data_IF_987277515448
#
_entry.id   IF_987277515448
#
_cell.length_a   1.000
_cell.length_b   1.000
_cell.length_c   1.000
_cell.angle_alpha   90.00
_cell.angle_beta   90.00
_cell.angle_gamma   90.00
#
_symmetry.space_group_name_H-M   'P 1'
#
loop_
_entity.id
_entity.type
_entity.pdbx_description
1 polymer ?
#
# COMPACT_ATOMS: atom_id res chain seq x y z
N UNK A 1 -21.34 6.94 -13.60
CA UNK A 1 -20.40 6.57 -12.62
C UNK A 1 -21.36 7.72 -11.64
N UNK A 2 -20.78 8.80 -11.57
CA UNK A 2 -20.85 9.13 -10.52
C UNK A 2 -22.67 9.35 -9.83
N UNK A 3 -23.70 9.64 -10.40
CA UNK A 3 -25.28 9.43 -10.49
C UNK A 3 -25.11 8.12 -9.51
N UNK A 4 -24.71 7.19 -10.28
CA UNK A 4 -25.16 5.96 -9.44
C UNK A 4 -24.43 5.97 -8.80
N UNK A 5 -23.19 5.97 -8.62
CA UNK A 5 -22.59 6.15 -6.81
C UNK A 5 -23.60 6.93 -5.97
N UNK A 6 -23.60 7.94 -6.25
CA UNK A 6 -24.33 8.65 -5.30
C UNK A 6 -25.87 7.83 -5.01
N UNK A 7 -26.94 7.82 -6.09
CA UNK A 7 -27.93 6.98 -6.05
C UNK A 7 -28.11 5.77 -5.11
N UNK A 8 -27.07 4.98 -5.44
CA UNK A 8 -26.43 3.78 -4.41
C UNK A 8 -26.11 4.29 -2.83
N UNK A 9 -25.30 5.36 -2.24
CA UNK A 9 -24.85 5.89 -1.42
C UNK A 9 -23.30 5.49 -1.03
N UNK A 10 -22.88 5.38 -2.30
CA UNK A 10 -21.42 4.62 -2.44
C UNK A 10 -20.09 5.69 -2.51
N UNK A 11 -20.70 7.14 -2.60
CA UNK A 11 -19.44 8.06 -2.65
C UNK A 11 -18.62 7.69 -2.18
N UNK A 12 -18.79 8.10 -0.93
CA UNK A 12 -17.54 7.84 0.19
C UNK A 12 -16.52 6.46 0.04
N UNK A 13 -16.96 5.82 -1.30
CA UNK A 13 -16.26 4.46 -1.51
C UNK A 13 -15.82 4.39 -2.49
N UNK A 14 -15.69 5.53 -3.27
CA UNK A 14 -15.68 5.72 -5.00
C UNK A 14 -14.45 6.54 -4.79
N UNK A 15 -12.74 6.01 -5.45
CA UNK A 15 -11.62 7.13 -5.49
C UNK A 15 -11.10 7.07 -7.37
N UNK A 16 -10.95 7.89 -7.52
CA UNK A 16 -10.48 8.18 -9.37
C UNK A 16 -8.86 7.73 -9.21
N UNK A 17 -8.81 6.55 -10.06
CA UNK A 17 -6.97 6.41 -10.06
C UNK A 17 -6.76 6.94 -11.51
N UNK A 18 -6.66 7.92 -11.96
CA UNK A 18 -6.09 8.76 -12.89
C UNK A 18 -4.96 8.95 -13.88
N UNK A 19 -3.63 8.20 -13.06
CA UNK A 19 -2.44 8.26 -13.29
C UNK A 19 -1.33 7.94 -12.44
N UNK A 20 -0.68 7.13 -13.45
CA UNK A 20 0.36 5.82 -12.87
C UNK A 20 1.59 7.00 -12.57
N UNK A 21 1.93 7.68 -11.74
CA UNK A 21 3.76 7.56 -11.63
C UNK A 21 3.88 9.06 -12.73
N UNK A 22 2.96 10.18 -12.57
CA UNK A 22 3.94 11.51 -13.35
C UNK A 22 5.25 11.71 -12.81
N UNK A 23 5.67 11.55 -14.00
CA UNK A 23 6.90 12.19 -13.70
C UNK A 23 7.49 13.80 -14.10
N UNK A 24 6.57 14.32 -15.16
CA UNK A 24 7.16 15.73 -15.75
C UNK A 24 5.62 16.82 -14.98
N UNK A 25 6.30 18.04 -15.47
CA UNK A 25 5.58 19.33 -14.58
C UNK A 25 3.94 18.82 -15.57
N UNK A 26 4.41 18.80 -17.12
CA UNK A 26 2.72 18.66 -18.11
C UNK A 26 2.07 17.00 -17.71
N UNK A 27 2.45 16.32 -16.60
CA UNK A 27 1.19 15.29 -16.39
C UNK A 27 0.84 15.92 -15.57
N UNK A 28 1.68 16.77 -14.12
CA UNK A 28 1.08 16.70 -12.99
C UNK A 28 -0.02 17.98 -13.65
N UNK A 29 0.00 19.07 -14.27
CA UNK A 29 -1.12 20.37 -14.55
C UNK A 29 -2.25 19.19 -15.29
N UNK A 30 -1.84 18.10 -16.13
CA UNK A 30 -2.74 16.98 -16.68
C UNK A 30 -3.92 17.11 -15.29
N UNK A 31 -2.92 16.00 -14.27
CA UNK A 31 -3.55 15.61 -13.38
C UNK A 31 -4.72 16.60 -12.42
N UNK A 32 -4.10 17.85 -12.72
CA UNK A 32 -5.10 18.99 -11.92
C UNK A 32 -6.40 18.87 -12.47
N UNK A 33 -5.86 19.20 -14.07
CA UNK A 33 -7.27 19.18 -15.18
C UNK A 33 -8.27 18.64 -15.08
N UNK A 34 -7.99 17.47 -14.97
CA UNK A 34 -8.56 16.32 -14.49
C UNK A 34 -9.58 16.11 -13.60
N UNK A 35 -8.62 16.33 -12.44
CA UNK A 35 -8.86 16.46 -10.65
C UNK A 35 -10.68 17.55 -10.96
N UNK A 36 -10.19 18.73 -11.53
CA UNK A 36 -10.32 19.96 -11.63
C UNK A 36 -12.60 19.67 -12.49
N UNK A 37 -12.23 18.61 -13.35
CA UNK A 37 -13.55 18.39 -13.66
C UNK A 37 -14.54 17.42 -13.20
N UNK A 38 -13.43 16.51 -12.80
CA UNK A 38 -14.25 15.56 -11.28
C UNK A 38 -14.84 16.51 -10.87
N UNK A 39 -14.09 17.22 -9.46
CA UNK A 39 -14.56 17.85 -8.93
C UNK A 39 -15.56 18.80 -9.04
N UNK A 40 -15.96 19.57 -10.32
CA UNK A 40 -16.63 20.41 -10.99
C UNK A 40 -18.38 19.45 -10.90
N UNK A 41 -18.19 18.04 -10.85
CA UNK A 41 -19.41 17.01 -10.94
C UNK A 41 -19.62 16.57 -9.57
N UNK A 42 -18.42 16.34 -8.57
CA UNK A 42 -18.46 15.99 -7.04
C UNK A 42 -17.58 17.05 -6.78
N UNK A 43 -17.61 17.48 -5.82
CA UNK A 43 -16.48 18.44 -5.02
C UNK A 43 -15.90 17.21 -4.12
N UNK A 44 -16.36 16.24 -3.54
CA UNK A 44 -16.17 15.42 -2.22
C UNK A 44 -15.48 14.32 -3.37
N UNK A 45 -15.37 13.68 -4.55
CA UNK A 45 -14.60 12.99 -5.45
C UNK A 45 -13.23 12.66 -4.72
N UNK A 46 -12.90 11.59 -4.00
CA UNK A 46 -11.36 11.40 -3.71
C UNK A 46 -10.64 11.33 -5.62
N UNK A 47 -9.42 11.69 -5.59
CA UNK A 47 -8.39 11.24 -6.23
C UNK A 47 -7.53 10.58 -5.99
N UNK A 48 -6.77 9.59 -6.66
CA UNK A 48 -5.69 8.71 -5.78
C UNK A 48 -4.62 8.70 -6.96
N UNK A 49 -3.19 9.05 -6.69
CA UNK A 49 -2.05 9.60 -7.47
C UNK A 49 -0.87 8.55 -6.77
N UNK A 50 -0.66 7.88 -7.80
CA UNK A 50 0.35 7.03 -7.44
C UNK A 50 1.83 7.21 -7.97
N UNK A 51 2.87 7.37 -7.12
CA UNK A 51 4.35 8.16 -7.78
C UNK A 51 5.63 7.14 -6.91
N UNK A 52 6.84 7.13 -7.09
CA UNK A 52 7.99 6.74 -6.75
C UNK A 52 9.10 8.08 -6.67
N UNK A 53 8.14 9.01 -7.13
CA UNK A 53 10.16 10.14 -7.63
C UNK A 53 9.29 11.68 -7.35
N UNK A 54 10.11 12.11 -7.33
CA UNK A 54 9.28 14.08 -7.67
C UNK A 54 9.23 13.96 -9.22
N UNK A 55 9.50 15.37 -9.45
CA UNK A 55 9.34 15.78 -10.56
C UNK A 55 10.88 15.56 -11.53
N UNK A 56 10.87 15.36 -13.04
CA UNK A 56 12.06 15.38 -13.45
C UNK A 56 12.87 16.67 -14.27
N UNK A 57 11.74 17.82 -14.37
CA UNK A 57 12.19 18.68 -14.91
C UNK A 57 11.26 20.05 -13.72
N UNK A 58 11.53 20.88 -14.05
CA UNK A 58 11.31 22.64 -13.27
C UNK A 58 11.81 22.65 -12.09
N UNK A 59 11.35 23.64 -11.06
CA UNK A 59 12.06 23.83 -9.91
C UNK A 59 12.52 23.52 -8.68
N UNK A 60 11.24 22.36 -9.08
CA UNK A 60 11.39 21.19 -7.43
C UNK A 60 11.88 19.81 -8.02
N UNK A 61 12.81 19.56 -9.39
CA UNK A 61 13.25 18.53 -9.99
C UNK A 61 13.85 17.57 -8.62
N UNK A 62 13.61 16.41 -8.85
CA UNK A 62 14.32 15.06 -7.56
C UNK A 62 13.81 15.17 -6.12
N UNK A 63 12.92 16.51 -6.08
CA UNK A 63 12.02 16.50 -4.91
C UNK A 63 10.74 15.56 -4.58
N UNK A 64 10.90 14.07 -4.02
CA UNK A 64 10.08 13.42 -3.55
C UNK A 64 8.60 14.19 -3.13
N UNK A 65 9.11 14.93 -2.28
CA UNK A 65 8.07 15.62 -1.56
C UNK A 65 7.20 16.91 -2.22
N UNK A 66 7.64 16.94 -3.03
CA UNK A 66 6.76 18.12 -4.02
C UNK A 66 5.84 17.77 -4.93
N UNK A 67 5.42 16.38 -4.51
CA UNK A 67 4.20 15.68 -5.30
C UNK A 67 3.46 16.29 -4.81
N UNK A 68 3.15 16.50 -3.74
CA UNK A 68 2.58 16.74 -2.24
C UNK A 68 1.90 18.02 -2.39
N UNK A 69 2.90 19.14 -2.54
CA UNK A 69 2.90 20.57 -3.16
C UNK A 69 1.88 20.66 -4.29
N UNK A 70 3.00 20.36 -5.37
CA UNK A 70 2.35 20.37 -6.45
C UNK A 70 0.32 20.00 -6.86
N UNK A 71 0.20 18.60 -6.32
CA UNK A 71 -0.94 17.94 -6.27
C UNK A 71 -1.81 18.40 -5.35
N UNK A 72 -1.37 19.44 -4.31
CA UNK A 72 -2.49 20.12 -3.43
C UNK A 72 -4.08 20.26 -4.39
N UNK A 73 -4.90 20.12 -3.25
CA UNK A 73 -6.52 19.95 -4.28
C UNK A 73 -6.83 19.19 -5.47
N UNK A 74 -5.67 18.86 -6.05
CA UNK A 74 -6.27 17.95 -7.02
C UNK A 74 -6.07 16.22 -6.29
N UNK A 75 -5.07 15.95 -5.75
CA UNK A 75 -5.18 14.82 -5.26
C UNK A 75 -5.30 14.68 -3.49
N UNK A 76 -6.48 14.01 -3.19
CA UNK A 76 -7.07 12.92 -2.13
C UNK A 76 -6.51 11.87 -1.49
N UNK A 77 -5.72 10.76 -2.36
CA UNK A 77 -4.52 9.53 -2.01
C UNK A 77 -3.39 9.99 -2.62
N UNK A 78 -2.55 10.61 -1.58
CA UNK A 78 -0.93 9.98 -1.88
C UNK A 78 -0.26 8.56 -1.63
N UNK A 79 -0.30 8.01 -2.78
CA UNK A 79 -0.12 6.62 -2.83
C UNK A 79 1.79 6.67 -3.46
N UNK A 80 2.87 6.56 -2.47
CA UNK A 80 3.81 6.19 -2.43
C UNK A 80 4.60 4.90 -2.38
N UNK A 81 5.67 4.64 -3.49
CA UNK A 81 6.13 3.57 -3.33
C UNK A 81 6.88 3.21 -2.56
N UNK A 82 6.86 1.91 -1.69
CA UNK A 82 7.83 2.02 -0.74
C UNK A 82 9.55 1.88 -0.97
N UNK A 83 9.93 1.43 -2.22
CA UNK A 83 11.23 1.83 -2.90
C UNK A 83 11.54 3.30 -2.53
N UNK A 84 11.19 4.43 -2.78
CA UNK A 84 11.11 5.55 -2.54
C UNK A 84 11.75 6.67 -1.24
N UNK A 85 11.26 5.27 -0.08
CA UNK A 85 11.33 5.75 1.36
C UNK A 85 12.52 5.26 1.60
N UNK A 86 13.24 4.09 0.78
CA UNK A 86 14.61 3.58 0.96
C UNK A 86 15.09 2.87 2.62
N UNK A 87 13.82 2.44 2.99
CA UNK A 87 13.83 1.94 4.21
C UNK A 87 13.69 2.84 5.39
N UNK A 88 13.64 4.42 5.35
CA UNK A 88 14.21 5.23 6.31
C UNK A 88 12.68 5.99 6.73
N UNK A 89 12.35 5.61 7.86
CA UNK A 89 11.14 6.09 8.62
C UNK A 89 10.65 7.25 8.34
N UNK A 90 12.28 8.09 8.66
CA UNK A 90 11.75 9.95 8.66
C UNK A 90 11.44 10.32 7.06
N UNK A 91 11.56 9.53 6.48
CA UNK A 91 11.05 10.10 4.71
C UNK A 91 8.89 9.09 4.78
N UNK A 92 8.97 8.63 5.68
CA UNK A 92 7.70 8.42 5.68
C UNK A 92 6.91 9.30 6.59
N UNK A 93 7.96 9.78 7.65
CA UNK A 93 7.37 10.84 8.46
C UNK A 93 7.02 11.98 7.85
N UNK A 94 7.53 12.40 6.83
CA UNK A 94 7.69 13.75 6.22
C UNK A 94 6.65 13.62 4.97
N UNK A 95 6.10 12.36 4.33
CA UNK A 95 5.10 12.16 3.27
C UNK A 95 3.82 12.63 4.51
N UNK A 96 3.88 12.30 5.87
CA UNK A 96 2.61 12.10 6.92
C UNK A 96 2.52 14.19 7.10
N UNK A 97 3.69 14.43 7.18
CA UNK A 97 4.09 16.01 7.46
C UNK A 97 3.26 16.70 6.29
N UNK A 98 3.37 16.59 5.12
CA UNK A 98 3.07 17.58 3.71
C UNK A 98 1.64 16.80 3.92
N UNK A 99 0.69 16.27 4.51
CA UNK A 99 -0.65 16.03 3.89
C UNK A 99 -0.79 17.48 4.76
N UNK A 100 -2.69 17.36 4.07
CA UNK A 100 -3.87 18.58 4.77
C UNK A 100 -4.43 18.21 5.22
N UNK A 101 -5.58 18.76 5.45
CA UNK A 101 -6.63 18.08 5.92
C UNK A 101 -7.47 17.35 5.23
N UNK A 102 -8.09 16.44 4.99
CA UNK A 102 -8.99 15.17 4.18
C UNK A 102 -8.16 14.71 3.39
N UNK A 103 -6.72 14.81 3.29
CA UNK A 103 -5.79 14.04 2.50
C UNK A 103 -5.01 12.44 3.31
N UNK A 104 -4.62 11.48 2.52
CA UNK A 104 -4.59 10.36 3.07
C UNK A 104 -3.27 9.93 2.44
N UNK A 105 -2.34 9.07 3.13
CA UNK A 105 -1.17 9.00 2.48
C UNK A 105 -1.10 6.92 2.82
N UNK A 106 -1.03 6.35 1.27
CA UNK A 106 -1.21 5.06 1.17
C UNK A 106 0.35 4.50 0.96
N UNK A 107 0.79 3.36 0.99
CA UNK A 107 2.43 2.76 0.23
C UNK A 107 1.86 1.65 -0.44
N UNK A 108 2.59 1.35 -1.66
CA UNK A 108 2.66 0.29 -2.26
C UNK A 108 4.10 -0.29 -2.39
N UNK A 109 3.85 -1.92 -2.80
CA UNK A 109 5.36 -2.88 -3.18
C UNK A 109 5.03 -2.84 -4.93
N UNK A 110 6.18 -2.91 -5.65
CA UNK A 110 6.00 -3.59 -6.53
C UNK A 110 7.25 -4.09 -7.22
N UNK A 111 7.65 -4.46 -8.16
CA UNK A 111 8.87 -4.46 -9.24
C UNK A 111 9.88 -5.36 -8.03
N UNK A 112 9.53 -6.59 -7.49
CA UNK A 112 10.59 -7.37 -6.32
C UNK A 112 11.12 -6.48 -4.77
N UNK A 113 10.35 -5.55 -4.69
CA UNK A 113 10.30 -4.63 -3.71
C UNK A 113 10.38 -5.94 -2.70
N UNK A 114 11.45 -5.55 -1.37
CA UNK A 114 11.95 -6.89 -0.15
C UNK A 114 11.81 -5.98 0.90
N UNK A 115 10.78 -6.00 2.32
CA UNK A 115 9.79 -6.79 2.31
C UNK A 115 8.78 -6.45 1.22
N UNK A 116 7.91 -7.32 0.68
CA UNK A 116 7.03 -7.10 -0.39
C UNK A 116 6.10 -8.57 -1.22
N UNK A 117 5.99 -8.43 -2.21
CA UNK A 117 4.82 -9.54 -2.74
C UNK A 117 5.07 -10.16 -3.58
N UNK A 118 5.98 -9.84 -4.07
CA UNK A 118 7.19 -10.71 -5.33
C UNK A 118 7.77 -12.14 -4.85
N UNK A 119 8.05 -13.22 -5.58
CA UNK A 119 8.38 -14.53 -4.89
C UNK A 119 9.65 -14.65 -4.24
N UNK A 120 10.69 -13.32 -4.50
CA UNK A 120 11.65 -13.25 -3.29
C UNK A 120 11.43 -13.14 -2.27
N UNK A 121 10.15 -12.88 -1.42
CA UNK A 121 9.85 -12.44 -0.25
C UNK A 121 9.11 -14.08 0.19
N UNK A 122 9.96 -14.53 1.32
CA UNK A 122 10.18 -15.98 2.11
C UNK A 122 8.66 -15.61 3.39
N UNK A 123 7.63 -16.04 3.78
CA UNK A 123 7.26 -16.14 4.73
C UNK A 123 6.55 -15.13 5.22
N UNK A 124 7.56 -14.80 6.20
CA UNK A 124 7.47 -13.41 7.52
C UNK A 124 7.35 -12.04 6.27
N UNK A 125 8.37 -11.75 5.60
CA UNK A 125 8.12 -10.86 4.59
C UNK A 125 7.22 -10.20 3.98
N UNK A 126 6.24 -11.47 3.66
CA UNK A 126 5.18 -10.68 3.37
C UNK A 126 4.32 -10.15 3.91
N UNK A 127 4.10 -10.33 5.53
CA UNK A 127 3.37 -9.70 6.78
C UNK A 127 4.35 -8.32 7.06
N UNK A 128 5.43 -8.44 7.07
CA UNK A 128 6.53 -7.22 7.09
C UNK A 128 5.40 -6.27 6.73
N UNK A 129 5.32 -6.35 5.46
CA UNK A 129 4.14 -5.13 4.65
C UNK A 129 2.96 -4.36 5.37
N UNK A 130 2.60 -5.42 6.15
CA UNK A 130 1.72 -4.74 6.88
C UNK A 130 1.89 -3.84 9.00
N UNK A 131 2.91 -4.80 8.87
CA UNK A 131 3.67 -3.87 10.39
C UNK A 131 4.18 -2.68 9.72
N UNK A 132 4.85 -2.52 8.46
CA UNK A 132 5.44 -1.78 8.54
C UNK A 132 4.19 -0.46 8.11
N UNK A 133 3.26 -0.82 7.54
CA UNK A 133 1.63 0.35 7.49
C UNK A 133 1.72 0.59 8.48
N UNK A 134 1.46 -0.55 9.59
CA UNK A 134 1.03 0.31 10.63
C UNK A 134 1.80 1.02 11.50
N UNK A 135 2.82 0.98 11.64
CA UNK A 135 4.53 1.63 12.50
C UNK A 135 4.47 2.81 11.97
N UNK A 136 4.73 2.77 10.29
CA UNK A 136 4.61 3.97 9.74
C UNK A 136 2.98 4.89 9.55
N UNK A 137 2.46 4.28 10.14
CA UNK A 137 1.26 5.20 10.29
C UNK A 137 0.37 5.56 8.74
N UNK A 138 0.43 4.63 7.75
CA UNK A 138 -0.24 4.75 6.03
C UNK A 138 -1.44 4.36 6.11
N UNK A 139 -2.52 5.17 6.15
CA UNK A 139 -3.84 5.35 5.96
C UNK A 139 -3.95 3.95 4.84
N UNK A 140 -3.23 3.88 4.13
CA UNK A 140 -3.54 2.44 3.33
C UNK A 140 -2.45 1.44 2.43
N UNK A 141 -3.05 0.41 1.77
CA UNK A 141 -1.89 -0.13 0.91
C UNK A 141 -2.51 -0.86 -0.31
N UNK A 142 -1.51 -0.55 -1.33
CA UNK A 142 -1.69 -0.87 -2.73
C UNK A 142 -0.92 -1.97 -3.11
N UNK A 143 -1.46 -2.68 -4.03
CA UNK A 143 -0.71 -3.99 -4.93
C UNK A 143 -1.30 -3.31 -6.50
N UNK A 144 -0.25 -3.64 -7.63
CA UNK A 144 -0.86 -2.75 -8.58
C UNK A 144 -1.42 -3.89 -9.20
N UNK A 145 -1.33 -5.36 -9.58
CA UNK A 145 -2.13 -6.33 -9.99
C UNK A 145 -2.24 -7.37 -9.30
N UNK A 146 -3.29 -8.38 -9.08
CA UNK A 146 -2.94 -9.86 -8.43
C UNK A 146 -3.24 -11.09 -9.68
N UNK A 147 -3.35 -10.47 -10.82
CA UNK A 147 -3.80 -11.66 -11.60
C UNK A 147 -2.82 -11.07 -13.54
N UNK A 148 -1.90 -10.79 -13.38
CA UNK A 148 -1.33 -9.99 -14.41
C UNK A 148 -0.16 -11.04 -15.60
N UNK A 149 -1.27 -12.36 -15.79
CA UNK A 149 -0.53 -13.17 -16.23
C UNK A 149 -0.28 -12.47 -17.94
N UNK A 150 0.65 -13.37 -18.64
CA UNK A 150 1.10 -13.08 -20.08
C UNK A 150 0.41 -13.87 -21.49
N UNK A 151 0.02 -15.03 -20.48
CA UNK A 151 -0.94 -16.45 -21.29
C UNK A 151 -1.84 -16.79 -19.97
N UNK A 152 -3.13 -17.50 -20.44
CA UNK A 152 -3.31 -18.18 -19.37
C UNK A 152 -3.48 -19.50 -19.55
N UNK A 153 -3.15 -19.88 -21.46
CA UNK A 153 -3.12 -21.21 -21.49
C UNK A 153 -2.18 -21.13 -22.65
N UNK A 154 -1.01 -22.04 -22.22
CA UNK A 154 -0.49 -22.53 -21.35
C UNK A 154 -0.17 -21.23 -20.16
N UNK A 155 -0.65 -21.09 -18.67
CA UNK A 155 -0.10 -20.46 -17.68
C UNK A 155 1.30 -19.73 -17.79
N UNK A 156 1.59 -18.58 -18.22
CA UNK A 156 2.73 -17.82 -18.65
C UNK A 156 2.48 -16.44 -17.24
N UNK A 157 3.52 -16.26 -16.59
CA UNK A 157 4.65 -15.04 -15.99
C UNK A 157 4.60 -13.96 -17.11
N UNK A 158 4.45 -12.98 -16.84
CA UNK A 158 5.57 -11.80 -17.33
C UNK A 158 6.56 -11.72 -16.97
N UNK A 159 7.36 -11.70 -18.40
CA UNK A 159 8.82 -12.14 -18.64
C UNK A 159 9.69 -10.69 -18.31
N UNK A 160 8.86 -10.11 -18.02
CA UNK A 160 9.41 -8.47 -18.33
C UNK A 160 9.50 -8.15 -16.86
N UNK A 161 8.41 -8.93 -15.88
CA UNK A 161 9.08 -8.29 -14.13
C UNK A 161 9.62 -9.49 -13.83
N UNK A 162 9.98 -9.15 -12.48
CA UNK A 162 10.47 -9.91 -11.31
C UNK A 162 9.27 -11.18 -11.01
N UNK A 163 9.77 -12.80 -11.00
CA UNK A 163 9.17 -14.08 -10.84
C UNK A 163 7.90 -13.71 -9.66
N UNK A 164 6.64 -13.86 -9.91
CA UNK A 164 5.86 -13.93 -9.45
C UNK A 164 5.19 -11.83 -9.28
N UNK A 165 5.84 -11.11 -9.43
CA UNK A 165 5.38 -9.76 -8.99
C UNK A 165 3.76 -9.63 -10.20
N UNK A 166 2.50 -8.97 -9.45
CA UNK A 166 1.44 -9.47 -10.29
C UNK A 166 0.75 -10.10 -10.35
N UNK A 167 1.45 -11.38 -9.63
CA UNK A 167 0.08 -12.89 -9.67
C UNK A 167 0.29 -13.14 -8.27
N UNK A 168 -0.75 -12.69 -7.59
CA UNK A 168 -1.15 -13.55 -6.52
C UNK A 168 -2.61 -14.32 -6.06
N UNK A 169 -3.36 -14.56 -7.45
CA UNK A 169 -4.57 -15.09 -8.06
C UNK A 169 -4.23 -15.52 -9.27
N UNK A 170 -4.76 -16.77 -9.09
CA UNK A 170 -4.15 -17.85 -9.99
C UNK A 170 -6.08 -18.14 -10.32
N UNK A 171 -6.18 -18.62 -11.98
CA UNK A 171 -7.19 -19.64 -12.33
C UNK A 171 -7.34 -21.31 -11.44
N UNK A 172 -8.08 -21.54 -11.49
CA UNK A 172 -8.45 -22.94 -10.80
C UNK A 172 -8.15 -24.32 -11.59
N UNK A 173 -8.92 -24.00 -13.13
CA UNK A 173 -8.99 -25.16 -14.08
C UNK A 173 -7.29 -25.80 -14.03
N UNK A 174 -5.83 -25.14 -13.92
CA UNK A 174 -4.53 -25.63 -14.03
C UNK A 174 -4.55 -26.36 -12.88
N UNK A 175 -5.02 -26.14 -11.57
CA UNK A 175 -5.02 -26.82 -10.80
C UNK A 175 -6.47 -27.47 -9.89
N UNK A 176 -6.92 -28.09 -11.09
CA UNK A 176 -8.69 -28.72 -10.61
C UNK A 176 -9.63 -28.43 -10.32
N UNK A 177 -9.32 -26.94 -9.80
CA UNK A 177 -10.47 -26.18 -9.22
C UNK A 177 -11.62 -25.77 -10.01
N UNK A 178 -12.70 -25.19 -9.84
CA UNK A 178 -13.66 -24.61 -10.23
C UNK A 178 -13.70 -22.97 -9.90
N UNK A 179 -12.93 -22.69 -8.73
CA UNK A 179 -13.14 -21.41 -8.60
C UNK A 179 -11.13 -20.94 -8.38
N UNK A 180 -10.97 -19.78 -7.89
CA UNK A 180 -9.77 -19.13 -8.19
C UNK A 180 -9.11 -19.62 -7.01
N UNK A 181 -7.55 -19.51 -7.38
CA UNK A 181 -6.85 -20.31 -6.37
C UNK A 181 -5.95 -19.06 -6.21
N UNK A 182 -5.98 -18.99 -4.56
CA UNK A 182 -5.00 -18.06 -3.85
C UNK A 182 -3.64 -18.48 -3.46
N UNK A 183 -3.16 -17.61 -3.88
CA UNK A 183 -1.06 -17.78 -3.46
C UNK A 183 -0.82 -17.78 -2.08
N UNK A 184 -0.20 -18.45 -1.56
CA UNK A 184 0.39 -18.49 -0.35
C UNK A 184 1.16 -17.21 0.22
N UNK A 185 1.41 -16.36 -0.84
CA UNK A 185 1.72 -14.75 -0.56
C UNK A 185 1.11 -14.21 -0.22
N UNK A 186 0.00 -14.66 -0.62
CA UNK A 186 -1.65 -12.73 -0.39
C UNK A 186 -2.28 -13.71 1.11
N UNK A 187 -2.08 -15.20 1.38
CA UNK A 187 -2.64 -15.39 2.59
C UNK A 187 -1.49 -14.65 3.60
N UNK A 188 -0.28 -15.02 3.26
CA UNK A 188 0.62 -14.92 4.54
C UNK A 188 0.48 -13.10 4.64
N UNK A 189 0.16 -12.20 3.57
CA UNK A 189 0.15 -10.69 3.51
C UNK A 189 -1.57 -10.70 4.15
N UNK A 190 -2.19 -11.50 4.07
CA UNK A 190 -3.87 -11.47 4.80
C UNK A 190 -3.12 -11.50 6.32
N UNK A 191 -2.94 -12.23 6.84
CA UNK A 191 -2.06 -12.77 8.14
C UNK A 191 -1.38 -11.26 8.63
N UNK A 192 -0.88 -10.85 7.75
CA UNK A 192 -0.36 -9.53 7.96
C UNK A 192 -1.55 -8.23 8.56
N UNK A 193 -2.50 -8.19 7.80
CA UNK A 193 -3.83 -7.65 8.10
C UNK A 193 -4.41 -7.71 9.47
N UNK A 194 -4.25 -9.21 9.62
CA UNK A 194 -5.09 -9.35 10.58
C UNK A 194 -4.00 -8.87 12.05
N UNK A 195 -2.63 -8.80 11.63
CA UNK A 195 -1.88 -8.39 13.28
C UNK A 195 -1.69 -7.14 13.09
N UNK A 196 -2.14 -5.76 11.71
CA UNK A 196 -2.54 -4.40 11.63
C UNK A 196 -3.39 -4.29 12.47
N UNK A 197 -4.99 -5.08 12.44
CA UNK A 197 -6.05 -4.96 13.15
C UNK A 197 -5.88 -5.23 14.64
N UNK A 198 -4.72 -6.29 15.13
CA UNK A 198 -4.56 -6.60 16.11
C UNK A 198 -3.70 -5.50 16.75
N UNK A 199 -2.84 -5.02 16.10
CA UNK A 199 -2.10 -4.10 16.80
C UNK A 199 -2.73 -2.63 16.93
N UNK A 200 -3.64 -2.07 16.13
CA UNK A 200 -4.60 -1.27 16.31
C UNK A 200 -5.39 -1.18 17.70
N UNK A 201 -6.17 -2.72 17.80
CA UNK A 201 -6.88 -2.97 19.30
C UNK A 201 -6.13 -2.92 20.09
N UNK A 202 -4.61 -3.40 20.23
CA UNK A 202 -3.91 -2.88 21.32
C UNK A 202 -3.73 -1.76 21.64
N UNK A 203 -3.15 -0.90 20.35
CA UNK A 203 -2.67 0.23 20.78
C UNK A 203 -4.11 1.24 21.30
N UNK A 204 -4.98 0.70 20.76
CA UNK A 204 -6.63 1.50 21.29
C UNK A 204 -6.78 0.86 22.89
N UNK A 205 -6.10 -0.07 23.36
CA UNK A 205 -6.08 0.18 24.64
C UNK A 205 -5.02 -0.05 25.85
N UNK A 206 -4.37 -0.32 25.31
CA UNK A 206 -2.52 0.19 25.78
C UNK A 206 -1.70 1.03 25.31
N UNK A 207 -1.80 2.36 24.78
CA UNK A 207 -1.49 2.88 24.22
C UNK A 207 -0.69 2.66 22.89
N UNK A 208 0.00 3.89 22.00
CA UNK A 208 0.91 3.60 21.16
C UNK A 208 2.42 3.15 21.13
N UNK A 209 2.71 3.65 22.07
CA UNK A 209 4.35 3.52 22.96
C UNK A 209 4.40 2.10 23.39
N UNK A 210 3.21 1.06 23.92
CA UNK A 210 3.02 -0.03 24.34
C UNK A 210 2.77 -0.84 23.10
N UNK A 211 2.45 -1.00 22.34
CA UNK A 211 2.26 -1.56 21.00
C UNK A 211 3.18 -1.49 20.23
N UNK A 212 3.81 0.05 20.11
CA UNK A 212 5.42 0.26 19.53
C UNK A 212 6.30 -1.06 19.82
N UNK A 213 6.89 -0.99 21.41
CA UNK A 213 7.31 -1.62 22.21
C UNK A 213 7.07 -3.29 21.53
N UNK A 214 6.02 -3.52 22.24
CA UNK A 214 5.54 -4.92 21.30
C UNK A 214 5.92 -5.34 19.75
N UNK A 215 5.77 -4.77 19.44
CA UNK A 215 6.42 -4.92 18.02
C UNK A 215 7.67 -5.19 17.81
N UNK A 216 8.88 -3.98 18.47
CA UNK A 216 9.90 -3.82 18.28
C UNK A 216 10.56 -5.63 18.37
N UNK A 217 9.92 -6.87 19.13
CA UNK A 217 10.03 -8.05 19.17
C UNK A 217 10.57 -8.88 18.17
N UNK A 218 9.95 -8.40 16.80
CA UNK A 218 9.61 -9.00 15.96
C UNK A 218 9.92 -8.25 14.09
N UNK A 219 9.90 -6.48 14.48
CA UNK A 219 9.97 -5.82 13.80
C UNK A 219 10.50 -4.28 14.14
N UNK A 220 11.59 -4.16 13.68
CA UNK A 220 12.65 -3.07 14.31
C UNK A 220 12.13 -2.12 12.98
N UNK A 221 12.04 -2.02 11.43
CA UNK A 221 11.99 -1.43 10.73
C UNK A 221 12.20 -2.02 9.23
N UNK A 222 11.78 -1.01 8.37
CA UNK A 222 12.00 -1.93 6.83
C UNK A 222 13.19 -2.70 6.60
N UNK A 223 14.37 -2.68 7.11
CA UNK A 223 15.45 -3.73 7.34
C UNK A 223 15.86 -4.55 7.94
N UNK A 224 15.48 -4.45 9.47
CA UNK A 224 15.83 -5.31 10.35
C UNK A 224 14.24 -5.69 11.10
N UNK A 225 13.71 -6.86 10.83
CA UNK A 225 12.66 -8.23 11.17
C UNK A 225 13.03 -8.80 11.44
N UNK A 226 12.17 -9.51 12.46
CA UNK A 226 12.14 -11.19 12.53
C UNK A 226 12.11 -12.47 11.35
N UNK A 227 13.38 -13.44 11.15
CA UNK A 227 13.19 -14.65 9.99
C UNK A 227 12.50 -16.01 10.70
N UNK A 228 12.38 -15.57 11.79
CA UNK A 228 12.04 -16.89 12.79
C UNK A 228 10.42 -16.71 13.27
N UNK A 229 9.67 -17.97 13.20
CA UNK A 229 8.37 -18.14 13.29
C UNK A 229 7.51 -17.98 14.90
N UNK A 230 8.94 -18.34 15.63
CA UNK A 230 9.12 -18.64 17.40
C UNK A 230 8.16 -17.32 17.92
N UNK A 231 9.05 -16.07 17.05
CA UNK A 231 8.96 -14.63 17.74
C UNK A 231 7.96 -14.10 16.97
N UNK A 232 7.43 -14.46 15.67
CA UNK A 232 5.90 -14.00 15.22
C UNK A 232 4.82 -14.54 16.30
N UNK A 233 4.68 -15.90 16.13
CA UNK A 233 3.84 -16.58 17.56
C UNK A 233 3.94 -16.34 18.97
N UNK A 234 5.29 -15.95 19.44
CA UNK A 234 5.10 -14.78 20.50
C UNK A 234 4.17 -13.55 20.67
N UNK A 235 4.95 -12.81 19.32
CA UNK A 235 4.10 -11.67 19.26
C UNK A 235 2.54 -11.72 19.04
N UNK A 236 2.32 -12.59 18.33
CA UNK A 236 0.60 -12.83 18.41
C UNK A 236 -0.35 -13.17 19.37
N UNK A 237 1.07 -14.01 20.61
CA UNK A 237 -0.02 -14.43 21.52
C UNK A 237 0.22 -13.07 22.96
N UNK A 238 0.87 -12.05 22.66
CA UNK A 238 1.25 -10.98 24.06
C UNK A 238 0.12 -9.96 23.18
N UNK A 239 -0.13 -9.81 21.70
CA UNK A 239 -1.34 -9.17 21.17
C UNK A 239 -2.56 -9.49 21.35
N UNK A 240 -3.20 -10.79 21.06
CA UNK A 240 -3.97 -10.91 22.34
C UNK A 240 -4.41 -10.92 23.47
N UNK A 241 -3.55 -11.60 24.54
CA UNK A 241 -3.83 -11.25 26.09
C UNK A 241 -3.83 -9.67 26.55
N UNK A 242 -2.70 -8.67 25.50
CA UNK A 242 -2.92 -7.80 26.13
C UNK A 242 -4.51 -6.95 25.33
N UNK A 243 -4.88 -7.66 24.31
CA UNK A 243 -6.22 -7.13 24.07
C UNK A 243 -7.72 -7.77 24.63
N UNK A 244 -6.93 -8.72 25.18
CA UNK A 244 -8.21 -9.61 26.40
C UNK A 244 -8.36 -8.67 27.84
N UNK A 245 -7.04 -8.73 28.27
CA UNK A 245 -6.97 -8.16 29.45
C UNK A 245 -7.50 -6.42 29.69
#
# INVERSE_FOLDING_TARGET
MLSTARSKGLLSKVYFYIWDEPTKISEYEQIKAFAEKIHSYEPQAKVLTTFYRGPEDGPQKDDLFAVFDILNGATSIFCTGVWSLQGNEQRAQQCRAKLKAGQEWWTYVCMGDTPGLSHNSSGIPNRVVMWRNWKEQSSGFLYWVVNGFSSMNPLRSRSELPKGDGILIYPGEPFGSEDFCTSIRLERWRDGVEDYEMLNMYEKKKGRSAAESLLSNVYSNPTKYTTEVKYMEAFKKKLIDGIIE
#
